data_IF_109067752565
#
_entry.id   IF_109067752565
#
_cell.length_a   1.000
_cell.length_b   1.000
_cell.length_c   1.000
_cell.angle_alpha   90.00
_cell.angle_beta   90.00
_cell.angle_gamma   90.00
#
_symmetry.space_group_name_H-M   'P 1'
#
loop_
_entity.id
_entity.type
_entity.pdbx_description
1 polymer ?
#
# COMPACT_ATOMS: atom_id res chain seq x y z
N UNK A 1 -0.84 -24.05 -1.67
CA UNK A 1 -2.02 -23.00 -2.64
C UNK A 1 -0.90 -21.98 -3.24
N UNK A 2 -1.14 -22.14 -3.81
CA UNK A 2 -1.12 -20.70 -4.57
C UNK A 2 -1.36 -19.07 -4.18
N UNK A 3 -0.72 -18.04 -3.19
CA UNK A 3 -1.23 -17.65 -2.96
C UNK A 3 -1.46 -16.50 -4.47
N UNK A 4 -2.16 -16.02 -4.72
CA UNK A 4 -2.42 -15.11 -5.94
C UNK A 4 -1.89 -14.22 -5.90
N UNK A 5 -0.48 -13.54 -6.71
CA UNK A 5 -0.60 -11.70 -6.15
C UNK A 5 -1.54 -10.66 -5.86
N UNK A 6 -1.83 -10.03 -4.60
CA UNK A 6 -2.29 -9.38 -4.48
C UNK A 6 -2.59 -7.68 -4.74
N UNK A 7 -2.46 -7.49 -6.16
CA UNK A 7 -3.03 -6.71 -6.69
C UNK A 7 -3.73 -4.86 -6.08
N UNK A 8 -3.29 -3.90 -5.59
CA UNK A 8 -3.63 -3.19 -4.92
C UNK A 8 -3.17 -2.16 -4.42
N UNK A 9 -3.32 -1.72 -3.41
CA UNK A 9 -2.18 -0.25 -2.41
C UNK A 9 -1.98 -1.09 -1.27
N UNK A 10 -1.03 -0.96 -0.83
CA UNK A 10 -0.29 -1.36 0.08
C UNK A 10 0.64 -0.12 1.03
N UNK A 11 0.42 -0.02 2.29
CA UNK A 11 0.90 1.25 3.02
C UNK A 11 2.44 0.51 3.88
N UNK A 12 3.43 1.42 4.28
CA UNK A 12 3.88 1.09 5.00
C UNK A 12 3.68 2.60 6.11
N UNK A 13 3.30 1.77 7.40
CA UNK A 13 2.57 3.02 8.17
C UNK A 13 3.76 3.64 8.71
N UNK A 14 4.81 3.14 9.04
CA UNK A 14 5.99 3.70 9.46
C UNK A 14 6.76 4.48 8.72
N UNK A 15 6.92 4.46 7.79
CA UNK A 15 7.36 5.78 6.69
C UNK A 15 6.06 6.63 5.96
N UNK A 16 4.84 6.00 6.34
CA UNK A 16 3.80 7.12 5.65
C UNK A 16 3.79 6.90 4.21
N UNK A 17 4.06 5.69 3.85
CA UNK A 17 4.35 5.31 2.06
C UNK A 17 3.14 4.81 1.95
N UNK A 18 3.00 4.93 0.56
CA UNK A 18 1.88 3.93 -0.29
C UNK A 18 2.23 3.46 -1.45
N UNK A 19 2.31 2.19 -2.11
CA UNK A 19 2.77 2.09 -3.16
C UNK A 19 1.98 1.16 -3.91
N UNK A 20 1.78 1.55 -5.58
CA UNK A 20 0.48 0.67 -6.06
C UNK A 20 1.29 -0.58 -6.96
N UNK A 21 0.34 -1.73 -6.62
CA UNK A 21 1.26 -2.77 -7.16
C UNK A 21 -0.11 -3.59 -8.53
N UNK A 22 0.14 -3.54 -9.40
CA UNK A 22 -0.46 -3.73 -10.52
C UNK A 22 0.51 -4.78 -11.72
N UNK A 23 1.46 -5.40 -10.47
CA UNK A 23 2.25 -6.00 -11.99
C UNK A 23 2.93 -7.30 -10.79
N UNK A 24 3.39 -8.71 -10.89
CA UNK A 24 4.04 -9.49 -9.97
C UNK A 24 5.58 -9.02 -9.94
N UNK A 25 6.17 -7.77 -10.64
CA UNK A 25 7.36 -8.38 -10.44
C UNK A 25 8.29 -7.75 -9.04
N UNK A 26 7.46 -7.51 -8.21
CA UNK A 26 7.78 -6.94 -6.74
C UNK A 26 6.14 -6.91 -5.83
N UNK A 27 6.19 -7.46 -4.75
CA UNK A 27 5.08 -7.40 -4.00
C UNK A 27 5.86 -7.31 -2.51
N UNK A 28 5.09 -6.05 -1.92
CA UNK A 28 5.65 -5.75 -0.58
C UNK A 28 5.18 -7.34 0.48
N UNK A 29 6.01 -7.38 1.36
CA UNK A 29 5.82 -8.22 2.22
C UNK A 29 5.61 -7.31 3.50
N UNK A 30 4.79 -8.47 4.51
CA UNK A 30 4.21 -8.03 6.03
C UNK A 30 5.44 -8.62 6.45
N UNK A 31 5.51 -8.15 8.08
CA UNK A 31 4.71 -6.75 8.36
C UNK A 31 5.04 -5.20 8.28
N UNK A 32 6.28 -5.42 7.37
CA UNK A 32 6.15 -3.46 6.70
C UNK A 32 5.18 -2.75 5.86
N UNK A 33 4.52 -3.79 4.67
CA UNK A 33 3.78 -3.35 4.36
C UNK A 33 2.53 -4.13 4.42
N UNK A 34 1.48 -2.98 4.95
CA UNK A 34 -0.12 -3.89 4.67
C UNK A 34 -0.60 -3.67 3.78
N UNK A 35 -1.20 -4.62 3.51
CA UNK A 35 -2.47 -4.09 2.07
C UNK A 35 -3.49 -3.60 2.51
N UNK A 36 -4.59 -2.64 1.61
CA UNK A 36 -4.94 -1.48 2.53
C UNK A 36 -6.05 -1.54 1.52
N UNK A 37 -5.75 -1.59 0.38
CA UNK A 37 -7.31 -1.98 -0.44
C UNK A 37 -6.38 -2.34 -2.21
N UNK A 38 -7.55 -3.35 -2.77
CA UNK A 38 -7.70 -4.09 -4.08
C UNK A 38 -7.49 -2.62 -5.42
N UNK A 39 -8.06 -2.28 -5.21
CA UNK A 39 -8.54 -0.33 -5.87
C UNK A 39 -7.15 0.16 -6.20
N UNK A 40 -6.86 -0.19 -7.11
CA UNK A 40 -5.28 0.08 -7.53
C UNK A 40 -5.15 1.55 -8.02
N UNK A 41 -6.35 2.00 -8.76
CA UNK A 41 -6.57 3.37 -9.54
C UNK A 41 -7.10 4.41 -7.96
N UNK A 42 -7.30 3.90 -6.32
CA UNK A 42 -7.64 4.42 -5.50
C UNK A 42 -6.58 5.91 -5.43
N UNK A 43 -7.32 6.93 -5.29
CA UNK A 43 -6.73 8.38 -5.11
C UNK A 43 -6.12 8.37 -3.40
N UNK A 44 -5.25 9.65 -3.53
CA UNK A 44 -4.17 9.57 -2.51
C UNK A 44 -5.69 9.90 -1.36
N UNK A 45 -6.41 10.90 -1.43
CA UNK A 45 -7.79 11.28 -0.33
C UNK A 45 -8.60 9.57 -0.22
N UNK A 46 -8.68 9.38 -0.93
CA UNK A 46 -9.38 7.63 -0.70
C UNK A 46 -8.73 6.86 0.59
N UNK A 47 -7.23 6.98 0.33
CA UNK A 47 -6.16 5.58 0.50
C UNK A 47 -6.43 6.48 2.13
N UNK A 48 -5.73 7.86 2.49
CA UNK A 48 -6.38 8.36 3.09
C UNK A 48 -7.01 7.98 4.44
N UNK A 49 -8.50 8.01 3.98
CA UNK A 49 -9.62 7.94 4.83
C UNK A 49 -9.74 6.03 4.76
N UNK A 50 -9.15 5.12 4.27
CA UNK A 50 -9.32 3.23 4.07
C UNK A 50 -7.93 3.62 5.58
N UNK A 51 -6.87 4.13 5.30
CA UNK A 51 -6.21 4.10 6.52
C UNK A 51 -6.47 4.34 7.54
N UNK A 52 -7.24 5.55 7.64
CA UNK A 52 -7.61 6.43 8.95
C UNK A 52 -8.71 4.93 10.06
N UNK A 53 -9.61 4.87 8.80
CA UNK A 53 -11.01 3.51 8.85
C UNK A 53 -10.29 2.89 9.54
N UNK A 54 -9.66 1.45 9.11
CA UNK A 54 -8.63 0.84 9.08
C UNK A 54 -7.70 0.52 10.52
N UNK A 55 -7.43 1.59 10.76
CA UNK A 55 -6.32 2.00 12.27
C UNK A 55 -5.14 1.36 11.82
N UNK A 56 -4.93 1.67 10.59
CA UNK A 56 -3.76 1.47 10.16
C UNK A 56 -2.45 2.60 10.15
N UNK A 57 -2.76 4.03 10.28
CA UNK A 57 -1.69 5.13 10.34
C UNK A 57 -2.91 5.85 11.54
N UNK A 58 -1.69 6.51 12.59
CA UNK A 58 -2.05 7.41 13.02
C UNK A 58 -2.20 8.54 12.44
N UNK A 59 -1.94 9.20 11.66
CA UNK A 59 -1.11 9.96 10.66
C UNK A 59 -1.59 10.23 9.25
N UNK A 60 -2.96 9.97 8.89
CA UNK A 60 -3.27 9.58 7.28
C UNK A 60 -2.85 10.47 6.50
N UNK A 61 -3.00 11.58 7.33
CA UNK A 61 -2.68 13.16 6.30
C UNK A 61 -1.16 13.38 5.68
N UNK A 62 -0.04 12.27 6.61
CA UNK A 62 1.11 12.60 5.72
C UNK A 62 1.48 11.44 4.70
N UNK A 63 0.45 10.48 4.53
CA UNK A 63 0.70 9.45 3.92
C UNK A 63 0.94 10.13 2.05
N UNK A 64 2.06 9.64 1.85
CA UNK A 64 2.25 9.93 0.56
C UNK A 64 2.76 9.37 -0.65
N UNK A 65 3.16 9.21 -1.77
CA UNK A 65 3.29 7.85 -2.42
C UNK A 65 4.94 7.20 -2.70
N UNK A 66 4.96 6.23 -2.88
CA UNK A 66 6.26 6.21 -2.44
C UNK A 66 6.93 5.37 -3.65
N UNK A 67 7.58 4.76 -4.01
CA UNK A 67 8.94 4.22 -5.20
C UNK A 67 8.76 2.99 -4.92
N UNK A 68 8.38 2.16 -5.80
CA UNK A 68 8.90 0.52 -5.94
C UNK A 68 10.10 0.44 -6.29
N UNK A 69 11.02 -0.47 -5.55
CA UNK A 69 12.60 -0.74 -6.37
C UNK A 69 12.66 -1.20 -7.81
N UNK A 70 13.43 -0.53 -7.80
CA UNK A 70 14.33 -0.97 -9.46
C UNK A 70 14.74 -2.40 -8.77
N UNK A 71 14.57 -3.72 -9.84
CA UNK A 71 15.58 -4.57 -10.18
C UNK A 71 16.31 -4.04 -10.79
N UNK A 72 17.68 -3.83 -10.58
CA UNK A 72 19.54 -4.09 -10.84
C UNK A 72 19.00 -5.39 -12.25
#
# INVERSE_FOLDING_TARGET
MQQQPKFGIYLNASEGKVVRINSPYWIPEEPDWVFLTEEVNSTLLNIRSVASDKGLSSDADNITWGRIPLKD
#
